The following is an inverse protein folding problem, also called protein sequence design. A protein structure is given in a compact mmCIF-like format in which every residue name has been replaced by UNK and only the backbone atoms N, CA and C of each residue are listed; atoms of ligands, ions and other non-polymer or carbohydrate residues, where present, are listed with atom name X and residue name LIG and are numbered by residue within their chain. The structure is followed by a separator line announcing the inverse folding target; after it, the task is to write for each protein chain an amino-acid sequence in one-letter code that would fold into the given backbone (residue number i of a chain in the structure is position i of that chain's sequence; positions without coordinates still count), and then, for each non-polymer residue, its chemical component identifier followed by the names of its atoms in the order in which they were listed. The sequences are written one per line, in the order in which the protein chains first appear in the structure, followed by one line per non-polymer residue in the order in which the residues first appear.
data_IF_193028666573
#
_entry.id   IF_193028666573
#
_cell.length_a   1.000
_cell.length_b   1.000
_cell.length_c   1.000
_cell.angle_alpha   90.00
_cell.angle_beta   90.00
_cell.angle_gamma   90.00
#
_symmetry.space_group_name_H-M   'P 1'
#
loop_
_entity.id
_entity.type
_entity.pdbx_description
1 polymer ?
#
# COMPACT_ATOMS: atom_id res chain seq x y z
N UNK A 1 11.83 16.82 -10.33
CA UNK A 1 10.96 17.16 -9.96
C UNK A 1 10.16 15.57 -10.17
N UNK A 2 10.43 15.04 -11.20
CA UNK A 2 9.88 13.47 -11.09
C UNK A 2 10.48 12.41 -10.32
N UNK A 3 11.98 12.62 -9.45
CA UNK A 3 12.62 11.84 -8.71
C UNK A 3 11.65 11.74 -7.42
N UNK A 4 11.08 12.44 -6.61
CA UNK A 4 10.55 12.93 -5.39
C UNK A 4 9.54 11.99 -5.41
N UNK A 5 8.48 12.28 -6.70
CA UNK A 5 7.42 11.75 -6.33
C UNK A 5 7.46 10.15 -6.53
N UNK A 6 8.27 9.54 -7.69
CA UNK A 6 8.39 8.10 -8.03
C UNK A 6 8.76 7.26 -7.45
N UNK A 7 10.01 8.16 -6.09
CA UNK A 7 10.70 7.23 -5.48
C UNK A 7 10.58 7.66 -4.30
N UNK A 8 10.55 9.07 -3.40
CA UNK A 8 10.30 9.48 -1.89
C UNK A 8 8.46 9.31 -1.50
N UNK A 9 7.58 9.27 -2.68
CA UNK A 9 6.49 8.98 -2.00
C UNK A 9 6.29 7.78 -1.88
N UNK A 10 6.40 6.49 -2.51
CA UNK A 10 6.04 4.92 -2.23
C UNK A 10 6.60 4.72 -0.58
N UNK A 11 7.90 5.39 -0.33
CA UNK A 11 8.62 4.83 0.86
C UNK A 11 7.86 5.43 1.95
N UNK A 12 7.31 6.82 1.95
CA UNK A 12 6.24 7.57 3.12
C UNK A 12 5.14 7.03 3.16
N UNK A 13 4.16 6.27 1.94
CA UNK A 13 3.26 5.44 1.95
C UNK A 13 3.36 4.13 2.68
N UNK A 14 4.61 3.45 2.43
CA UNK A 14 5.17 2.39 3.04
C UNK A 14 4.87 2.53 4.70
N UNK A 15 5.61 3.45 5.38
CA UNK A 15 5.72 3.73 6.30
C UNK A 15 4.56 3.84 7.55
N UNK A 16 3.71 4.47 6.43
CA UNK A 16 2.35 5.10 7.25
C UNK A 16 1.38 3.39 7.19
N UNK A 17 1.47 3.07 6.08
CA UNK A 17 0.81 1.64 6.19
C UNK A 17 1.40 0.90 6.92
N UNK A 18 2.91 0.60 7.18
CA UNK A 18 3.17 -0.15 8.42
C UNK A 18 2.90 0.17 9.77
N UNK A 19 2.79 1.89 10.12
CA UNK A 19 2.30 2.51 10.97
C UNK A 19 0.75 2.05 11.63
N UNK A 20 0.20 2.23 10.36
CA UNK A 20 -1.42 1.53 10.23
C UNK A 20 -1.20 0.06 10.73
N UNK A 21 -0.68 -1.00 10.38
CA UNK A 21 -0.79 -1.89 10.54
C UNK A 21 -0.70 -2.23 12.19
N UNK A 22 0.60 -1.62 12.80
CA UNK A 22 0.98 -2.18 13.28
C UNK A 22 0.06 -1.57 14.96
N UNK A 23 -0.45 -0.47 14.58
CA UNK A 23 -2.01 0.65 15.26
C UNK A 23 -3.06 -0.24 15.10
N UNK A 24 -3.35 -0.97 14.03
CA UNK A 24 -4.65 -1.67 13.64
C UNK A 24 -4.53 -2.96 14.28
N UNK A 25 -3.28 -3.64 14.90
CA UNK A 25 -2.87 -4.85 15.28
C UNK A 25 -2.92 -4.69 16.89
N UNK A 26 -2.63 -3.56 17.62
CA UNK A 26 -2.79 -2.93 18.79
C UNK A 26 -4.30 -2.89 19.27
N UNK A 27 -4.94 -2.55 18.68
CA UNK A 27 -6.12 -1.98 18.74
C UNK A 27 -7.21 -3.10 18.29
N UNK A 28 -6.68 -4.14 18.04
CA UNK A 28 -7.30 -5.20 17.57
C UNK A 28 -8.25 -4.96 16.79
N UNK A 29 -7.99 -3.90 15.77
CA UNK A 29 -8.97 -3.29 14.74
C UNK A 29 -8.96 -4.33 13.02
N UNK A 30 -9.79 -4.48 12.63
CA UNK A 30 -10.11 -5.71 11.34
C UNK A 30 -9.18 -4.70 10.20
N UNK A 31 -9.12 -3.55 10.46
CA UNK A 31 -8.28 -2.49 9.32
C UNK A 31 -6.70 -3.19 8.72
N UNK A 32 -6.31 -3.87 9.66
CA UNK A 32 -4.82 -4.70 9.88
C UNK A 32 -4.63 -5.33 8.27
N UNK A 33 -5.75 -5.85 7.55
CA UNK A 33 -5.80 -7.01 6.02
C UNK A 33 -5.67 -5.77 5.09
N UNK A 34 -6.45 -4.79 5.12
CA UNK A 34 -6.41 -4.08 4.34
C UNK A 34 -5.02 -3.02 4.44
N UNK A 35 -4.55 -2.61 5.59
CA UNK A 35 -3.28 -1.99 5.82
C UNK A 35 -2.04 -2.44 4.71
N UNK A 36 -1.88 -4.34 5.32
CA UNK A 36 -1.29 -5.00 4.92
C UNK A 36 -1.07 -5.18 3.57
N UNK A 37 -2.52 -5.15 3.07
CA UNK A 37 -2.42 -5.29 1.78
C UNK A 37 -1.73 -4.45 0.87
N UNK A 38 -2.40 -3.03 1.17
CA UNK A 38 -1.74 -1.57 0.88
C UNK A 38 0.00 -1.93 0.97
N UNK A 39 0.33 -1.81 1.74
CA UNK A 39 2.01 -2.17 2.40
C UNK A 39 2.54 -3.20 1.35
N UNK A 40 2.11 -4.55 0.99
CA UNK A 40 2.31 -5.21 -0.16
C UNK A 40 2.62 -5.06 -1.24
N UNK A 41 1.43 -3.99 -1.80
CA UNK A 41 1.77 -3.31 -3.44
C UNK A 41 2.25 -2.86 -3.12
N UNK A 42 3.03 -1.87 -2.25
CA UNK A 42 3.86 -0.46 -2.61
C UNK A 42 5.38 -1.32 -2.45
N UNK A 43 5.22 -2.38 -1.65
CA UNK A 43 7.11 -3.01 -2.01
C UNK A 43 6.99 -3.61 -3.21
N UNK A 44 5.92 -4.23 -3.73
CA UNK A 44 6.26 -4.57 -5.43
C UNK A 44 6.35 -3.67 -6.29
N UNK A 45 5.60 -2.83 -5.92
CA UNK A 45 5.57 -1.05 -6.94
C UNK A 45 7.12 -1.08 -6.76
N UNK A 46 7.76 -0.57 -5.62
CA UNK A 46 9.19 -0.63 -5.56
C UNK A 46 10.17 -1.27 -5.91
N UNK A 47 10.15 -2.58 -5.70
CA UNK A 47 10.71 -3.87 -6.36
C UNK A 47 10.69 -3.66 -7.75
N UNK A 48 9.37 -3.41 -8.78
CA UNK A 48 9.74 -3.07 -9.92
C UNK A 48 10.04 -1.87 -10.42
N UNK A 49 10.32 -0.83 -10.04
CA UNK A 49 10.92 0.77 -10.07
C UNK A 49 12.18 0.47 -9.91
N UNK A 50 12.94 0.32 -8.62
CA UNK A 50 14.15 0.25 -7.91
C UNK A 50 14.95 -0.81 -8.34
N UNK A 51 14.53 -2.26 -8.64
CA UNK A 51 15.32 -3.53 -9.06
C UNK A 51 15.36 -4.21 -10.00
N UNK A 52 14.04 -4.26 -10.50
CA UNK A 52 14.27 -5.06 -12.21
C UNK A 52 14.41 -3.70 -12.85
N UNK A 53 13.69 -2.60 -13.07
CA UNK A 53 13.64 -1.23 -14.17
C UNK A 53 13.33 -2.00 -15.75
N UNK A 54 13.48 -0.91 -16.71
CA UNK A 54 12.94 -1.26 -17.88
C UNK A 54 11.19 -1.41 -18.25
N UNK A 55 11.25 -2.20 -19.34
CA UNK A 55 9.77 -2.16 -19.42
C UNK A 55 8.97 -3.80 -18.47
N UNK A 56 9.87 -4.65 -18.12
CA UNK A 56 9.61 -5.65 -16.98
C UNK A 56 9.68 -4.67 -15.72
N UNK A 57 9.84 -3.85 -15.36
CA UNK A 57 9.74 -3.24 -13.84
C UNK A 57 8.80 -2.17 -14.13
N UNK A 58 8.15 -1.83 -14.90
CA UNK A 58 6.88 -1.10 -15.33
C UNK A 58 5.92 -2.02 -14.86
N UNK A 59 5.44 -3.21 -15.88
CA UNK A 59 4.39 -4.31 -15.75
C UNK A 59 4.54 -4.81 -14.11
N UNK A 60 5.61 -4.90 -13.36
CA UNK A 60 5.60 -5.18 -11.96
C UNK A 60 5.25 -4.44 -11.22
N UNK A 61 5.31 -3.01 -11.16
CA UNK A 61 5.03 -1.56 -10.89
C UNK A 61 3.51 -1.92 -11.07
N UNK A 62 2.86 -1.91 -12.44
CA UNK A 62 1.48 -1.91 -12.03
C UNK A 62 1.01 -3.25 -11.93
N UNK A 63 1.23 -4.46 -11.04
CA UNK A 63 1.20 -5.22 -10.72
C UNK A 63 0.69 -5.05 -9.04
N UNK A 64 1.83 -4.40 -8.57
CA UNK A 64 2.21 -3.80 -7.34
C UNK A 64 0.79 -2.87 -7.06
N UNK A 65 0.11 -2.06 -8.25
CA UNK A 65 -1.27 -1.03 -8.10
C UNK A 65 -1.89 -1.65 -7.50
N UNK A 66 -2.28 -2.88 -8.20
CA UNK A 66 -3.31 -3.61 -7.82
C UNK A 66 -3.73 -4.68 -6.56
N UNK A 67 -2.94 -5.14 -5.69
CA UNK A 67 -3.26 -5.24 -3.81
C UNK A 67 -2.90 -3.99 -3.58
N UNK A 68 -2.29 -2.82 -4.09
CA UNK A 68 -2.57 -1.60 -3.39
C UNK A 68 -4.19 -0.87 -3.20
N UNK A 69 -4.77 -1.26 -4.26
CA UNK A 69 -5.91 -0.45 -4.54
C UNK A 69 -7.08 -1.59 -3.95
N UNK A 70 -6.92 -3.12 -4.08
CA UNK A 70 -7.34 -4.02 -3.41
C UNK A 70 -7.68 -3.19 -1.35
N UNK A 71 -5.94 -3.27 -1.13
CA UNK A 71 -6.28 -2.76 0.88
C UNK A 71 -6.81 -1.44 0.63
N UNK A 72 -7.04 -0.63 -0.44
CA UNK A 72 -7.89 1.26 0.00
C UNK A 72 -8.96 0.71 0.06
N UNK A 73 -9.40 -0.33 -0.86
CA UNK A 73 -11.27 -0.71 -1.14
C UNK A 73 -11.64 -0.88 0.32
N UNK A 74 -10.42 -2.26 0.86
CA UNK A 74 -11.07 -2.82 1.95
C UNK A 74 -10.95 -2.03 3.28
N UNK A 75 -10.19 -1.45 3.21
CA UNK A 75 -9.60 0.15 4.28
C UNK A 75 -10.80 0.87 4.28
N UNK A 76 -11.46 1.00 2.90
CA UNK A 76 -12.65 2.39 2.44
C UNK A 76 -14.12 1.58 3.40
N UNK A 77 -14.13 0.13 2.99
CA UNK A 77 -15.27 -0.68 3.27
C UNK A 77 -15.59 -0.42 4.62
N UNK A 78 -14.53 -1.29 5.02
CA UNK A 78 -14.27 -1.18 6.43
C UNK A 78 -14.45 0.10 7.63
N UNK A 79 -13.99 1.14 7.14
CA UNK A 79 -14.08 2.50 7.77
C UNK A 79 -15.88 3.30 7.44
N UNK A 80 -16.41 2.58 6.20
CA UNK A 80 -18.21 3.25 6.03
C UNK A 80 -18.38 2.52 7.11
N UNK A 81 -18.33 0.95 6.98
CA UNK A 81 -18.50 0.62 7.90
C UNK A 81 -19.10 0.46 9.16
N UNK A 82 -17.85 0.80 10.21
CA UNK A 82 -17.73 1.34 11.16
C UNK A 82 -18.60 2.89 11.68
N UNK A 83 -18.98 3.08 10.80
CA UNK A 83 -19.76 4.44 10.89
C UNK A 83 -21.55 4.18 11.14
N UNK A 84 -21.88 2.60 10.25
CA UNK A 84 -23.21 2.70 10.74
C UNK A 84 -23.58 1.63 11.38
N UNK A 85 -22.20 1.41 12.25
CA UNK A 85 -22.60 0.64 13.54
C UNK A 85 -22.26 1.68 15.03
#
# INVERSE_FOLDING_TARGET
MSYIIYVVLPWIFLCLFVIGVVYSLWKKLAYWWGFLSCAVGVVIYLIGNEVVGGYNGMSLSLIGALPFTIGLFILFFLFVGSKFQ
#
